data_IF_067631443648
#
_entry.id   IF_067631443648
#
_cell.length_a   1.000
_cell.length_b   1.000
_cell.length_c   1.000
_cell.angle_alpha   90.00
_cell.angle_beta   90.00
_cell.angle_gamma   90.00
#
_symmetry.space_group_name_H-M   'P 1'
#
loop_
_entity.id
_entity.type
_entity.pdbx_description
1 polymer ?
#
# COMPACT_ATOMS: atom_id res chain seq x y z
N UNK A 1 36.60 10.21 -10.65
CA UNK A 1 35.61 10.44 -9.35
C UNK A 1 36.01 9.41 -8.83
N UNK A 2 36.67 9.28 -7.57
CA UNK A 2 37.06 7.81 -6.70
C UNK A 2 35.86 7.82 -5.31
N UNK A 3 34.72 7.43 -4.87
CA UNK A 3 34.23 7.38 -3.67
C UNK A 3 34.71 6.48 -2.88
N UNK A 4 35.76 6.90 -1.61
CA UNK A 4 36.53 6.46 -1.04
C UNK A 4 35.08 5.94 0.55
N UNK A 5 34.79 4.93 0.50
CA UNK A 5 34.12 4.86 1.84
C UNK A 5 35.13 3.98 2.87
N UNK A 6 34.76 5.10 4.26
CA UNK A 6 36.09 4.52 5.55
C UNK A 6 35.09 4.01 6.39
N UNK A 7 35.06 2.80 6.68
CA UNK A 7 34.21 1.87 8.11
C UNK A 7 34.60 2.94 9.45
N UNK A 8 33.49 3.42 9.62
CA UNK A 8 33.53 3.73 11.54
C UNK A 8 32.88 2.86 12.01
N UNK A 9 34.11 1.99 12.79
CA UNK A 9 33.99 1.45 13.73
C UNK A 9 33.29 2.03 15.75
N UNK A 10 32.03 2.02 15.92
CA UNK A 10 31.79 2.60 17.17
C UNK A 10 32.58 1.84 18.30
N UNK A 11 33.68 3.33 18.65
CA UNK A 11 34.05 3.11 20.31
C UNK A 11 33.19 3.44 21.30
N UNK A 12 32.78 3.34 22.41
CA UNK A 12 32.12 3.66 23.63
C UNK A 12 33.04 4.87 24.03
N UNK A 13 33.46 5.87 23.38
CA UNK A 13 34.18 7.50 24.53
C UNK A 13 32.95 8.56 23.94
N UNK A 14 32.73 8.62 25.14
CA UNK A 14 31.52 9.79 25.52
C UNK A 14 32.33 11.19 25.57
N UNK A 15 33.53 11.60 24.76
CA UNK A 15 34.48 12.57 24.62
C UNK A 15 33.13 13.39 23.95
N UNK A 16 33.31 15.07 24.07
CA UNK A 16 32.39 15.93 23.08
C UNK A 16 33.18 15.88 22.06
N UNK A 17 31.96 15.94 21.17
CA UNK A 17 32.11 15.68 19.87
C UNK A 17 33.01 17.03 19.18
N UNK A 18 34.17 16.73 18.46
CA UNK A 18 34.86 18.01 18.44
C UNK A 18 34.64 18.46 17.19
N UNK A 19 34.40 20.20 17.05
CA UNK A 19 33.58 20.65 15.76
C UNK A 19 34.01 20.30 14.52
N UNK A 20 34.68 19.37 14.47
CA UNK A 20 35.61 18.67 13.10
C UNK A 20 34.67 18.16 11.97
N UNK A 21 33.66 17.61 12.52
CA UNK A 21 32.82 16.43 11.65
C UNK A 21 31.30 16.70 11.34
N UNK A 22 31.43 18.12 11.48
CA UNK A 22 29.41 18.89 10.80
C UNK A 22 29.42 18.45 9.44
N UNK A 23 28.61 17.73 9.17
CA UNK A 23 28.26 17.82 7.55
C UNK A 23 28.24 18.95 7.33
N UNK A 24 27.86 19.98 6.43
CA UNK A 24 27.15 21.38 6.21
C UNK A 24 25.91 20.75 6.17
N UNK A 25 25.15 22.04 6.38
CA UNK A 25 23.15 21.78 5.88
C UNK A 25 23.18 21.95 4.47
N UNK A 26 24.10 22.26 3.89
CA UNK A 26 23.83 22.56 2.32
C UNK A 26 24.08 20.94 1.93
N UNK A 27 25.15 20.23 2.17
CA UNK A 27 25.07 18.75 1.66
C UNK A 27 24.21 18.58 2.22
N UNK A 28 23.64 17.73 3.57
CA UNK A 28 22.55 17.68 4.09
C UNK A 28 21.61 17.84 3.17
N UNK A 29 20.74 18.84 3.05
CA UNK A 29 19.54 19.33 2.03
C UNK A 29 20.09 18.93 0.83
N UNK A 30 21.39 18.63 0.04
CA UNK A 30 21.51 17.90 -1.27
C UNK A 30 21.06 16.46 -1.11
N UNK A 31 21.41 15.67 0.16
CA UNK A 31 21.22 14.29 0.05
C UNK A 31 19.82 14.26 0.05
N UNK A 32 18.57 14.82 1.06
CA UNK A 32 17.78 15.11 1.45
C UNK A 32 16.57 15.29 0.16
N UNK A 33 17.33 16.26 -0.83
CA UNK A 33 16.71 16.64 -2.40
C UNK A 33 16.42 15.37 -3.35
N UNK A 34 17.96 14.67 -2.98
CA UNK A 34 18.00 13.35 -3.77
C UNK A 34 17.18 12.32 -3.45
N UNK A 35 17.20 12.07 -1.97
CA UNK A 35 16.55 11.04 -1.19
C UNK A 35 14.46 11.17 -1.58
N UNK A 36 14.36 12.41 -1.84
CA UNK A 36 12.60 12.74 -1.67
C UNK A 36 12.51 12.55 -3.33
N UNK A 37 13.08 13.35 -4.17
CA UNK A 37 12.70 13.82 -5.72
C UNK A 37 13.05 11.67 -6.48
N UNK A 38 14.17 11.34 -6.20
CA UNK A 38 15.39 10.07 -6.70
C UNK A 38 14.40 8.73 -6.25
N UNK A 39 14.37 8.90 -4.93
CA UNK A 39 13.73 7.60 -3.81
C UNK A 39 12.46 7.52 -3.76
N UNK A 40 11.71 8.00 -3.06
CA UNK A 40 10.64 8.61 -2.39
C UNK A 40 9.32 8.82 -3.55
N UNK A 41 9.48 10.50 -4.31
CA UNK A 41 8.60 10.09 -4.99
C UNK A 41 8.32 9.29 -6.18
N UNK A 42 9.34 8.78 -6.93
CA UNK A 42 9.16 7.92 -7.38
C UNK A 42 9.05 6.56 -7.38
N UNK A 43 9.52 5.68 -6.22
CA UNK A 43 8.72 4.20 -5.38
C UNK A 43 7.51 4.54 -5.37
N UNK A 44 6.84 5.45 -4.59
CA UNK A 44 5.66 5.90 -4.61
C UNK A 44 4.31 5.97 -5.57
N UNK A 45 4.98 7.20 -6.85
CA UNK A 45 4.18 6.20 -7.81
C UNK A 45 4.36 5.40 -8.58
N UNK A 46 4.99 4.75 -8.68
CA UNK A 46 5.56 3.35 -9.41
C UNK A 46 4.27 1.95 -8.57
N UNK A 47 5.19 2.49 -7.57
CA UNK A 47 3.92 1.52 -6.51
C UNK A 47 2.25 1.54 -7.02
N UNK A 48 2.46 2.81 -7.17
CA UNK A 48 0.63 3.25 -7.48
C UNK A 48 0.36 2.85 -8.78
N UNK A 49 1.17 2.86 -9.94
CA UNK A 49 1.17 2.53 -11.26
C UNK A 49 0.91 1.10 -11.13
N UNK A 50 1.66 0.58 -10.87
CA UNK A 50 1.79 -1.20 -10.54
C UNK A 50 -0.02 -1.80 -9.43
N UNK A 51 -0.34 -0.92 -8.58
CA UNK A 51 -1.27 -0.89 -8.22
C UNK A 51 -2.63 -0.98 -8.85
N UNK A 52 -2.39 0.03 -9.67
CA UNK A 52 -3.09 0.22 -10.84
C UNK A 52 -3.43 -1.37 -11.42
N UNK A 53 -2.62 -1.66 -12.25
CA UNK A 53 -2.35 -3.10 -13.29
C UNK A 53 -3.02 -4.10 -12.73
N UNK A 54 -2.43 -4.36 -11.09
CA UNK A 54 -3.00 -5.62 -10.31
C UNK A 54 -3.80 -4.60 -10.02
N UNK A 55 -5.50 -3.81 -10.03
CA UNK A 55 -6.33 -3.82 -9.70
C UNK A 55 -7.27 -4.21 -11.09
N UNK A 56 -6.59 -4.03 -12.28
CA UNK A 56 -7.12 -3.80 -13.55
C UNK A 56 -7.25 -5.60 -14.06
N UNK A 57 -6.33 -6.27 -13.34
CA UNK A 57 -5.95 -7.36 -14.17
C UNK A 57 -6.66 -8.55 -13.20
N UNK A 58 -7.00 -8.27 -11.51
CA UNK A 58 -7.88 -8.67 -10.84
C UNK A 58 -9.16 -8.49 -11.20
N UNK A 59 -9.78 -7.55 -11.56
CA UNK A 59 -10.92 -7.05 -12.36
C UNK A 59 -11.24 -7.70 -13.45
N UNK A 60 -10.27 -8.27 -14.47
CA UNK A 60 -10.47 -8.79 -15.70
C UNK A 60 -10.56 -10.03 -14.91
N UNK A 61 -9.88 -11.00 -14.45
CA UNK A 61 -9.86 -12.07 -14.24
C UNK A 61 -11.38 -12.83 -13.45
N UNK A 62 -12.27 -11.63 -12.64
CA UNK A 62 -13.43 -11.72 -11.62
C UNK A 62 -14.54 -11.53 -13.13
N UNK A 63 -14.04 -10.50 -14.26
CA UNK A 63 -14.89 -10.18 -15.06
C UNK A 63 -15.23 -11.81 -15.90
N UNK A 64 -14.00 -12.02 -16.11
CA UNK A 64 -13.76 -13.56 -17.24
C UNK A 64 -14.58 -14.94 -16.77
N UNK A 65 -14.20 -14.92 -14.94
CA UNK A 65 -14.75 -15.34 -14.44
C UNK A 65 -16.50 -15.71 -14.49
N UNK A 66 -17.04 -14.53 -13.86
CA UNK A 66 -18.57 -14.46 -14.39
C UNK A 66 -18.66 -14.84 -15.68
N UNK A 67 -18.10 -14.44 -16.61
CA UNK A 67 -18.34 -14.68 -18.09
C UNK A 67 -18.32 -16.40 -18.44
N UNK A 68 -17.50 -17.01 -17.55
CA UNK A 68 -17.54 -18.73 -17.80
C UNK A 68 -15.78 -18.73 -18.46
N UNK A 69 -15.47 -17.74 -19.30
CA UNK A 69 -14.10 -17.61 -19.34
C UNK A 69 -12.64 -17.67 -18.88
N UNK A 70 -13.02 -17.96 -17.83
CA UNK A 70 -11.64 -17.57 -16.62
C UNK A 70 -10.71 -18.36 -17.63
N UNK A 71 -9.22 -18.21 -17.26
CA UNK A 71 -8.38 -18.67 -18.42
C UNK A 71 -7.02 -18.39 -16.75
N UNK A 72 -6.38 -19.94 -17.49
CA UNK A 72 -4.75 -19.70 -16.42
C UNK A 72 -3.81 -18.39 -16.78
N UNK A 73 -4.24 -18.16 -17.85
CA UNK A 73 -3.59 -16.71 -18.71
C UNK A 73 -3.84 -15.30 -17.71
N UNK A 74 -5.42 -15.22 -16.91
CA UNK A 74 -5.65 -14.22 -16.67
C UNK A 74 -4.65 -14.37 -14.60
N UNK A 75 -5.20 -15.76 -14.24
CA UNK A 75 -4.59 -15.27 -13.25
C UNK A 75 -3.07 -15.27 -13.07
N UNK A 76 -2.47 -15.90 -14.21
CA UNK A 76 -0.64 -15.39 -14.14
C UNK A 76 -0.60 -14.30 -14.29
N UNK A 77 -1.55 -13.11 -15.07
CA UNK A 77 -1.35 -12.34 -15.32
C UNK A 77 -1.77 -11.06 -13.50
N UNK A 78 -2.63 -11.67 -13.42
CA UNK A 78 -3.01 -11.13 -11.87
C UNK A 78 -1.86 -11.31 -10.71
N UNK A 79 -1.12 -12.78 -11.15
CA UNK A 79 0.24 -12.86 -9.99
C UNK A 79 1.39 -12.15 -10.34
N UNK A 80 1.51 -12.17 -11.45
CA UNK A 80 2.41 -11.10 -11.64
C UNK A 80 2.56 -9.60 -11.90
N UNK A 81 1.41 -8.87 -12.00
CA UNK A 81 0.57 -7.42 -11.56
C UNK A 81 0.70 -7.22 -9.66
N UNK A 82 0.72 -8.73 -9.27
CA UNK A 82 0.57 -8.95 -7.57
C UNK A 82 2.56 -8.52 -6.92
N UNK A 83 3.00 -9.05 -7.90
CA UNK A 83 4.55 -9.08 -7.84
C UNK A 83 5.28 -8.29 -7.69
N UNK A 84 4.00 -7.41 -9.20
CA UNK A 84 5.37 -6.26 -9.44
C UNK A 84 4.67 -5.14 -8.25
N UNK A 85 3.41 -4.67 -8.43
CA UNK A 85 2.98 -4.13 -6.87
C UNK A 85 3.80 -4.30 -5.49
N UNK A 86 3.70 -5.64 -4.84
CA UNK A 86 3.92 -5.87 -3.71
C UNK A 86 6.04 -5.57 -3.61
N UNK A 87 6.59 -5.88 -4.81
CA UNK A 87 7.91 -5.58 -4.96
C UNK A 87 8.23 -3.94 -4.44
N UNK A 88 7.28 -2.68 -5.36
CA UNK A 88 7.66 -1.45 -5.00
C UNK A 88 7.15 -0.98 -3.62
N UNK A 89 6.68 -1.65 -2.96
CA UNK A 89 5.84 -1.77 -1.94
C UNK A 89 6.95 -2.05 -0.50
N UNK A 90 7.86 -3.27 -0.95
CA UNK A 90 8.38 -3.73 -0.23
C UNK A 90 9.77 -3.13 -0.20
N UNK A 91 10.49 -2.42 -1.31
CA UNK A 91 11.63 -1.10 -1.31
C UNK A 91 10.88 0.05 -0.67
N UNK A 92 9.35 0.25 -0.32
CA UNK A 92 9.80 1.70 0.42
C UNK A 92 9.46 1.21 2.03
N UNK A 93 9.66 0.37 2.54
CA UNK A 93 9.80 -0.13 3.52
C UNK A 93 10.83 0.21 4.73
N UNK A 94 11.60 0.89 3.95
CA UNK A 94 12.67 1.78 4.28
C UNK A 94 12.66 3.05 5.01
N UNK A 95 11.41 3.31 4.61
CA UNK A 95 11.16 4.79 5.12
C UNK A 95 9.09 5.27 5.08
N UNK A 96 8.84 3.92 6.48
CA UNK A 96 6.89 3.70 6.27
C UNK A 96 6.99 4.91 7.19
N UNK A 97 7.60 5.98 7.31
CA UNK A 97 7.10 7.01 8.20
C UNK A 97 6.68 8.25 7.44
N UNK A 98 5.83 9.08 8.18
CA UNK A 98 5.00 10.19 7.27
C UNK A 98 3.64 9.40 6.63
N UNK A 99 3.37 9.63 5.64
CA UNK A 99 2.25 9.05 5.17
C UNK A 99 1.56 7.95 5.24
N UNK A 100 2.62 6.83 5.63
CA UNK A 100 2.60 5.21 5.42
C UNK A 100 2.02 4.93 6.80
N UNK A 101 2.74 5.60 7.82
CA UNK A 101 2.41 5.80 9.63
C UNK A 101 0.91 6.43 9.41
N UNK A 102 1.34 7.65 9.57
CA UNK A 102 0.23 8.88 9.67
C UNK A 102 -1.04 8.66 9.50
N UNK A 103 -1.06 8.17 8.25
CA UNK A 103 -2.41 7.98 7.32
C UNK A 103 -3.11 6.79 7.43
N UNK A 104 -2.17 5.34 8.65
CA UNK A 104 -2.67 4.18 8.90
C UNK A 104 -2.59 3.13 7.94
N UNK A 105 -1.42 3.61 6.61
CA UNK A 105 -1.88 2.78 5.12
C UNK A 105 -1.22 1.55 5.27
N UNK A 106 0.21 1.56 5.91
CA UNK A 106 0.90 0.49 6.56
C UNK A 106 0.09 -1.08 6.86
N UNK A 107 -0.42 -0.58 8.06
CA UNK A 107 -1.77 -1.62 8.89
C UNK A 107 -2.55 -2.32 7.74
N UNK A 108 -3.26 -1.15 6.88
CA UNK A 108 -4.05 -1.17 6.14
C UNK A 108 -4.03 -2.28 4.90
N UNK A 109 -2.99 -2.28 4.11
CA UNK A 109 -3.01 -2.90 3.01
C UNK A 109 -1.72 -3.77 3.69
N UNK A 110 -0.62 -3.73 4.42
CA UNK A 110 -0.07 -5.03 5.11
C UNK A 110 0.29 -5.67 6.05
N UNK A 111 -1.26 -5.65 6.64
CA UNK A 111 -0.99 -6.48 8.00
C UNK A 111 -0.93 -8.10 7.88
N UNK A 112 0.23 -8.40 8.95
CA UNK A 112 0.65 -9.74 8.78
C UNK A 112 1.05 -10.10 10.41
N UNK A 113 0.51 -10.99 10.94
CA UNK A 113 -0.06 -12.17 10.10
C UNK A 113 -0.98 -11.96 9.56
N UNK A 114 -1.72 -13.05 8.49
CA UNK A 114 -3.25 -13.06 8.12
C UNK A 114 -4.04 -13.76 9.39
N UNK A 115 -5.22 -13.40 9.82
CA UNK A 115 -5.71 -14.32 10.80
C UNK A 115 -6.94 -15.43 10.12
N UNK A 116 -6.48 -16.47 10.42
CA UNK A 116 -7.24 -17.57 9.38
C UNK A 116 -8.63 -17.62 9.93
N UNK A 117 -9.09 -17.07 11.29
CA UNK A 117 -10.75 -17.54 11.57
C UNK A 117 -11.37 -16.20 11.20
N UNK A 118 -10.89 -15.03 10.88
CA UNK A 118 -11.28 -13.77 10.00
C UNK A 118 -11.65 -14.02 8.72
N UNK A 119 -10.52 -14.61 8.18
CA UNK A 119 -10.55 -14.77 6.80
C UNK A 119 -11.69 -15.86 6.28
N UNK A 120 -11.83 -16.71 7.27
CA UNK A 120 -13.10 -18.39 7.24
C UNK A 120 -14.27 -17.44 7.30
N UNK A 121 -14.32 -16.03 8.38
CA UNK A 121 -15.73 -15.33 8.40
C UNK A 121 -16.11 -14.35 7.01
N UNK A 122 -14.98 -14.04 6.72
CA UNK A 122 -15.10 -12.48 5.93
C UNK A 122 -15.67 -13.54 4.76
N UNK A 123 -14.83 -14.51 4.08
CA UNK A 123 -15.07 -15.43 2.66
C UNK A 123 -16.53 -16.26 2.93
N UNK A 124 -17.35 -16.54 4.01
CA UNK A 124 -17.94 -17.46 4.58
C UNK A 124 -19.63 -16.26 5.03
N UNK A 125 -19.14 -15.11 5.74
CA UNK A 125 -20.35 -14.46 5.38
C UNK A 125 -20.91 -14.01 4.22
N UNK A 126 -22.27 -13.91 4.02
CA UNK A 126 -23.42 -13.82 2.86
C UNK A 126 -23.23 -11.79 2.44
N UNK A 127 -23.28 -11.43 3.66
CA UNK A 127 -23.25 -10.08 3.88
C UNK A 127 -21.85 -9.22 3.56
N UNK A 128 -20.84 -9.79 3.51
CA UNK A 128 -19.41 -9.67 3.82
C UNK A 128 -19.43 -9.77 1.74
N UNK A 129 -19.63 -11.00 1.29
CA UNK A 129 -19.37 -11.08 0.06
C UNK A 129 -20.74 -10.05 -0.72
N UNK A 130 -21.94 -10.26 -0.33
CA UNK A 130 -22.95 -9.32 -0.98
C UNK A 130 -22.14 -7.53 -1.14
N UNK A 131 -21.71 -7.08 -0.10
CA UNK A 131 -21.08 -5.86 0.07
C UNK A 131 -19.75 -5.95 -1.45
N UNK A 132 -19.27 -6.80 -0.84
CA UNK A 132 -17.83 -6.95 -2.40
C UNK A 132 -18.45 -6.99 -3.52
N UNK A 133 -19.43 -7.54 -3.64
CA UNK A 133 -20.00 -7.36 -4.91
C UNK A 133 -21.00 -6.34 -5.44
N UNK A 134 -21.44 -5.56 -4.36
CA UNK A 134 -22.19 -4.64 -4.62
C UNK A 134 -21.55 -3.11 -5.50
N UNK A 135 -21.98 -2.13 -5.82
CA UNK A 135 -21.51 -0.80 -6.42
C UNK A 135 -20.32 -0.52 -6.17
N UNK A 136 -20.00 -0.47 -4.80
CA UNK A 136 -18.16 0.31 -5.15
C UNK A 136 -17.39 -0.83 -3.55
N UNK A 137 -17.05 -2.01 -4.12
CA UNK A 137 -16.40 -2.73 -3.67
C UNK A 137 -15.33 -2.75 -2.74
N UNK A 138 -14.69 -1.74 -3.49
CA UNK A 138 -13.37 -0.98 -2.58
C UNK A 138 -13.82 -0.20 -1.86
N UNK A 139 -14.47 0.66 -1.85
CA UNK A 139 -15.17 1.55 -0.72
C UNK A 139 -15.60 0.34 0.55
N UNK A 140 -16.55 -0.69 0.08
CA UNK A 140 -16.96 -1.93 0.66
C UNK A 140 -15.18 -2.13 1.82
N UNK A 141 -14.35 -2.60 1.27
CA UNK A 141 -13.16 -2.98 1.88
C UNK A 141 -12.58 -1.98 2.92
N UNK A 142 -12.87 -0.52 2.38
CA UNK A 142 -12.51 0.57 2.88
C UNK A 142 -13.03 0.76 4.28
N UNK A 143 -14.82 0.74 4.50
CA UNK A 143 -15.45 1.00 5.45
C UNK A 143 -16.00 -0.35 6.10
N UNK A 144 -15.69 -1.29 5.65
CA UNK A 144 -16.20 -2.45 6.74
C UNK A 144 -14.97 -3.36 7.10
N UNK A 145 -13.87 -3.05 7.02
CA UNK A 145 -12.95 -3.55 7.25
C UNK A 145 -12.34 -4.03 8.51
N UNK A 146 -13.47 -3.28 9.59
CA UNK A 146 -12.76 -3.70 10.92
C UNK A 146 -13.32 -4.60 11.37
N UNK A 147 -14.04 -5.61 10.36
CA UNK A 147 -14.28 -6.68 11.05
C UNK A 147 -13.74 -8.08 10.20
N UNK A 148 -12.83 -7.34 9.81
CA UNK A 148 -11.62 -8.19 8.87
C UNK A 148 -10.13 -7.87 8.31
N UNK A 149 -9.72 -6.74 9.08
CA UNK A 149 -8.90 -5.81 8.85
C UNK A 149 -7.41 -6.37 8.18
N UNK A 150 -7.32 -7.94 9.32
CA UNK A 150 -5.87 -8.39 9.18
C UNK A 150 -6.35 -9.76 7.81
N UNK A 151 -6.84 -9.38 7.28
CA UNK A 151 -7.06 -10.62 6.24
C UNK A 151 -7.62 -9.63 4.95
N UNK A 152 -7.17 -8.18 4.80
CA UNK A 152 -7.77 -7.27 3.54
C UNK A 152 -5.82 -7.14 3.30
N UNK A 153 -5.56 -6.36 2.00
CA UNK A 153 -4.37 -5.85 1.75
C UNK A 153 -3.63 -7.12 1.13
N UNK A 154 -2.58 -6.59 0.62
CA UNK A 154 -1.59 -7.50 -0.04
C UNK A 154 -1.65 -9.14 -0.01
N UNK A 155 -1.23 -9.35 1.64
CA UNK A 155 -1.41 -10.65 2.35
C UNK A 155 -3.11 -11.70 1.63
N UNK A 156 -4.00 -11.08 2.08
CA UNK A 156 -5.83 -11.14 1.87
C UNK A 156 -5.31 -11.71 0.18
N UNK A 157 -5.27 -10.75 -0.61
CA UNK A 157 -4.72 -10.82 -1.73
C UNK A 157 -4.09 -12.16 -2.44
N UNK A 158 -3.07 -12.18 -1.53
CA UNK A 158 -2.02 -13.25 -2.01
C UNK A 158 -2.80 -14.77 -1.68
N UNK A 159 -3.25 -15.16 -0.66
CA UNK A 159 -3.96 -16.00 -0.44
C UNK A 159 -4.28 -16.57 -1.16
N UNK A 160 -5.49 -15.79 -2.04
CA UNK A 160 -6.73 -16.03 -3.00
C UNK A 160 -6.04 -16.28 -4.48
N UNK A 161 -4.47 -15.51 -4.48
CA UNK A 161 -3.81 -15.87 -5.97
C UNK A 161 -2.87 -17.09 -5.93
N UNK A 162 -2.00 -17.35 -4.65
CA UNK A 162 -1.24 -18.53 -4.52
C UNK A 162 -1.51 -19.51 -3.55
N UNK A 163 -0.95 -20.58 -3.99
CA UNK A 163 -1.31 -21.54 -2.88
C UNK A 163 0.07 -22.62 -3.02
N UNK A 164 0.86 -23.05 -1.96
CA UNK A 164 1.89 -23.45 -1.71
C UNK A 164 3.57 -23.32 -2.66
N UNK A 165 3.41 -21.59 -2.77
CA UNK A 165 4.82 -20.95 -2.99
C UNK A 165 3.98 -20.94 -5.04
N UNK A 166 3.25 -21.31 -5.27
CA UNK A 166 3.09 -21.25 -6.73
C UNK A 166 1.50 -20.65 -7.11
N UNK A 167 1.29 -20.62 -8.44
CA UNK A 167 0.37 -19.46 -8.56
C UNK A 167 -0.94 -20.50 -8.64
N UNK A 168 -2.25 -20.01 -8.03
CA UNK A 168 -2.99 -20.66 -8.13
C UNK A 168 -3.98 -21.18 -10.10
N UNK A 169 -4.33 -21.59 -10.01
CA UNK A 169 -5.13 -22.33 -11.77
C UNK A 169 -6.66 -21.89 -11.84
N UNK A 170 -6.71 -21.69 -12.54
CA UNK A 170 -8.11 -20.66 -13.39
C UNK A 170 -9.22 -22.47 -12.89
N UNK A 171 -8.84 -23.70 -13.00
CA UNK A 171 -9.29 -24.32 -12.07
C UNK A 171 -9.85 -24.42 -10.76
N UNK A 172 -8.61 -24.24 -9.99
CA UNK A 172 -8.99 -23.53 -8.47
C UNK A 172 -9.83 -22.81 -8.43
N UNK A 173 -10.02 -21.82 -8.70
CA UNK A 173 -11.09 -20.72 -8.58
C UNK A 173 -12.14 -20.39 -9.59
N UNK A 174 -12.34 -21.57 -10.47
CA UNK A 174 -13.27 -21.94 -11.00
C UNK A 174 -14.21 -23.09 -9.89
N UNK A 175 -13.62 -23.88 -9.14
CA UNK A 175 -13.68 -24.77 -8.08
C UNK A 175 -14.40 -24.03 -6.78
N UNK A 176 -14.88 -24.77 -6.23
CA UNK A 176 -14.69 -23.87 -4.31
C UNK A 176 -13.07 -23.97 -3.80
N UNK A 177 -13.04 -23.26 -2.74
CA UNK A 177 -12.02 -23.55 -2.01
C UNK A 177 -11.65 -24.72 -1.43
N UNK A 178 -10.47 -24.58 -1.20
CA UNK A 178 -10.31 -25.85 -0.43
C UNK A 178 -9.52 -25.70 0.86
N UNK A 179 -9.28 -24.85 1.53
CA UNK A 179 -8.62 -24.75 2.26
C UNK A 179 -9.79 -25.01 4.01
N UNK A 180 -9.23 -25.36 5.05
CA UNK A 180 -10.56 -25.38 6.38
C UNK A 180 -11.03 -24.37 6.58
N UNK A 181 -12.43 -24.44 6.30
CA UNK A 181 -13.40 -23.87 7.10
C UNK A 181 -14.02 -22.94 5.95
N UNK A 182 -13.79 -23.26 4.34
CA UNK A 182 -13.74 -22.37 3.76
C UNK A 182 -14.12 -23.57 2.28
N UNK A 183 -14.44 -24.78 2.53
CA UNK A 183 -14.64 -25.50 1.31
C UNK A 183 -16.19 -25.12 0.92
N UNK A 184 -16.86 -24.16 1.42
CA UNK A 184 -18.26 -23.81 0.71
C UNK A 184 -18.41 -22.13 0.00
N UNK A 185 -16.99 -22.37 0.05
CA UNK A 185 -16.88 -20.67 -0.59
C UNK A 185 -16.46 -21.26 -2.04
N UNK A 186 -17.23 -19.91 -2.90
CA UNK A 186 -17.10 -20.62 -4.72
C UNK A 186 -15.67 -19.48 -4.43
N UNK A 187 -14.70 -20.13 -5.93
CA UNK A 187 -13.94 -19.46 -6.35
C UNK A 187 -14.21 -18.06 -7.06
N UNK A 188 -15.11 -18.04 -7.84
CA UNK A 188 -16.11 -16.45 -8.24
C UNK A 188 -15.98 -15.33 -6.78
N UNK A 189 -16.46 -15.99 -5.71
CA UNK A 189 -16.52 -14.81 -4.55
C UNK A 189 -15.15 -14.48 -4.08
N UNK A 190 -14.14 -15.65 -4.04
CA UNK A 190 -12.25 -15.58 -3.65
C UNK A 190 -12.45 -14.42 -5.16
N UNK A 191 -12.82 -14.88 -6.58
CA UNK A 191 -11.77 -13.62 -6.88
C UNK A 191 -12.89 -12.29 -7.34
N UNK A 192 -14.29 -12.10 -6.10
CA UNK A 192 -14.64 -11.02 -6.09
C UNK A 192 -14.21 -10.01 -4.85
N UNK A 193 -13.96 -10.92 -3.98
CA UNK A 193 -12.78 -10.72 -2.93
C UNK A 193 -11.37 -9.94 -3.40
N UNK A 194 -10.83 -10.72 -3.61
CA UNK A 194 -9.61 -10.19 -4.98
C UNK A 194 -9.57 -9.44 -5.63
N UNK A 195 -10.78 -8.67 -6.80
CA UNK A 195 -10.81 -7.87 -6.97
C UNK A 195 -11.01 -6.60 -6.47
N UNK A 196 -12.14 -6.29 -5.68
CA UNK A 196 -11.52 -5.53 -4.31
C UNK A 196 -11.07 -5.01 -3.42
N UNK A 197 -10.03 -5.78 -3.07
CA UNK A 197 -8.90 -5.61 -2.72
C UNK A 197 -7.67 -5.21 -2.93
N UNK A 198 -7.84 -5.64 -4.11
CA UNK A 198 -6.77 -4.85 -5.27
C UNK A 198 -7.25 -3.80 -5.69
N UNK A 199 -8.32 -3.37 -5.62
CA UNK A 199 -8.84 -1.86 -5.76
C UNK A 199 -8.21 -0.75 -4.73
N UNK A 200 -8.49 -1.21 -3.79
CA UNK A 200 -8.49 -0.60 -2.25
C UNK A 200 -7.30 -0.53 -1.97
N UNK A 201 -6.40 -1.13 -2.04
CA UNK A 201 -4.79 -1.07 -2.54
C UNK A 201 -4.06 0.19 -3.62
N UNK A 202 -4.92 -0.06 -4.61
CA UNK A 202 -5.28 1.19 -5.40
C UNK A 202 -5.24 2.51 -4.87
N UNK A 203 -6.13 2.16 -4.19
CA UNK A 203 -6.57 3.55 -3.49
C UNK A 203 -5.98 4.11 -2.52
N UNK A 204 -5.43 3.15 -1.67
CA UNK A 204 -4.67 3.82 -0.73
C UNK A 204 -2.85 3.70 -1.08
N UNK A 205 -2.69 3.04 -2.11
CA UNK A 205 -1.26 3.82 -2.59
C UNK A 205 -1.58 4.68 -3.06
N UNK A 206 -2.89 5.23 -3.87
CA UNK A 206 -2.70 6.53 -4.53
C UNK A 206 -2.59 7.73 -3.60
N UNK A 207 -3.37 7.46 -2.33
CA UNK A 207 -3.33 8.54 -0.83
C UNK A 207 -2.01 8.28 -0.37
N UNK A 208 -1.08 7.07 -0.70
CA UNK A 208 0.11 7.36 0.12
C UNK A 208 1.09 8.32 -0.61
N UNK A 209 1.22 7.83 -2.37
CA UNK A 209 1.79 9.12 -3.18
C UNK A 209 1.19 10.57 -3.10
N UNK A 210 -0.11 10.79 -2.97
CA UNK A 210 -0.38 12.34 -2.70
C UNK A 210 0.14 12.36 -1.36
N UNK A 211 -0.06 11.78 -0.45
CA UNK A 211 0.87 12.31 0.92
C UNK A 211 1.95 12.69 0.41
N UNK A 212 2.81 12.17 -0.04
CA UNK A 212 4.14 12.83 -0.38
C UNK A 212 4.39 13.42 -0.97
N UNK A 213 3.88 13.94 -1.96
CA UNK A 213 3.80 14.75 -2.97
C UNK A 213 2.79 16.09 -3.18
N UNK A 214 1.72 15.68 -2.30
CA UNK A 214 0.82 16.89 -2.49
C UNK A 214 0.56 16.92 -3.71
N UNK A 215 0.76 16.35 -4.63
CA UNK A 215 0.13 17.04 -5.93
C UNK A 215 -1.34 16.32 -6.43
N UNK A 216 -1.97 18.20 -6.85
CA UNK A 216 -3.37 18.39 -7.09
C UNK A 216 -4.32 17.76 -7.75
N UNK A 217 -3.50 17.41 -8.65
CA UNK A 217 -3.91 16.54 -9.97
C UNK A 217 -4.56 14.83 -9.18
N UNK A 218 -3.96 14.48 -8.53
CA UNK A 218 -4.21 13.16 -8.04
C UNK A 218 -5.06 13.45 -6.43
N UNK A 219 -5.04 14.79 -6.28
CA UNK A 219 -5.85 14.78 -5.12
C UNK A 219 -7.22 15.01 -5.43
N UNK A 220 -7.28 16.05 -6.78
CA UNK A 220 -8.23 16.05 -7.38
C UNK A 220 -9.27 14.99 -7.54
N UNK A 221 -8.46 13.55 -8.07
CA UNK A 221 -8.74 12.43 -8.78
C UNK A 221 -9.53 11.03 -7.08
N UNK A 222 -8.45 11.71 -6.19
CA UNK A 222 -8.96 11.02 -4.80
C UNK A 222 -10.26 11.11 -4.27
N UNK A 223 -10.48 12.40 -4.35
CA UNK A 223 -11.82 13.03 -3.71
C UNK A 223 -12.54 13.02 -5.13
N UNK A 224 -12.68 12.72 -6.55
CA UNK A 224 -13.62 11.84 -7.32
C UNK A 224 -13.63 10.62 -7.50
N UNK A 225 -13.07 9.73 -7.31
CA UNK A 225 -12.86 8.62 -7.17
C UNK A 225 -13.23 7.76 -6.11
N UNK A 226 -12.59 8.04 -4.88
CA UNK A 226 -12.60 7.28 -3.38
C UNK A 226 -11.96 8.07 -2.23
N UNK A 227 -13.00 9.25 -2.28
CA UNK A 227 -13.13 10.51 -1.32
C UNK A 227 -13.08 9.75 0.12
N UNK A 228 -14.10 8.49 0.57
CA UNK A 228 -13.68 7.43 1.59
C UNK A 228 -12.57 7.26 2.21
N UNK A 229 -11.19 7.03 1.23
CA UNK A 229 -9.93 7.24 1.67
C UNK A 229 -9.33 8.42 1.67
N UNK A 230 -9.82 9.77 1.85
CA UNK A 230 -9.55 10.93 2.61
C UNK A 230 -10.43 11.09 3.71
N UNK A 231 -11.52 11.48 3.50
CA UNK A 231 -12.82 11.34 4.33
C UNK A 231 -12.51 10.70 6.03
N UNK A 232 -12.18 9.27 5.82
CA UNK A 232 -11.88 8.19 6.92
C UNK A 232 -10.67 8.67 7.49
N UNK A 233 -9.71 9.48 7.01
CA UNK A 233 -8.67 10.06 7.90
C UNK A 233 -9.15 11.49 9.01
N UNK A 234 -10.55 11.80 8.90
CA UNK A 234 -10.67 13.08 9.60
C UNK A 234 -10.83 12.09 11.33
N UNK A 235 -10.01 13.15 11.70
CA UNK A 235 -9.51 12.70 13.29
C UNK A 235 -8.47 12.00 13.85
N UNK A 236 -7.51 11.84 12.90
CA UNK A 236 -6.21 11.21 13.06
C UNK A 236 -5.33 12.60 13.43
N UNK A 237 -4.84 12.40 14.88
CA UNK A 237 -3.97 13.28 15.31
C UNK A 237 -3.41 13.87 14.44
N UNK A 238 -2.40 13.21 13.55
CA UNK A 238 -1.11 13.62 12.76
C UNK A 238 -1.42 13.84 11.42
N UNK A 239 -2.45 13.64 10.49
CA UNK A 239 -3.18 13.24 9.41
C UNK A 239 -3.38 14.88 9.44
N UNK A 240 -3.63 15.63 7.98
CA UNK A 240 -3.63 16.86 7.43
C UNK A 240 -4.86 16.53 6.55
N UNK A 241 -5.91 15.68 6.48
CA UNK A 241 -6.44 15.05 5.52
C UNK A 241 -4.95 14.31 4.41
N UNK A 242 -4.70 12.92 4.51
CA UNK A 242 -3.32 12.51 3.73
C UNK A 242 -2.18 13.51 3.95
N UNK A 243 -2.16 14.94 3.78
CA UNK A 243 -1.07 15.67 4.21
C UNK A 243 -0.32 15.24 5.52
N UNK A 244 1.17 16.58 5.49
CA UNK A 244 1.50 15.89 6.61
C UNK A 244 0.59 17.57 7.83
N UNK A 245 1.25 17.15 8.58
CA UNK A 245 0.06 18.53 10.05
C UNK A 245 0.34 19.81 9.57
N UNK A 246 1.39 20.66 8.71
CA UNK A 246 1.47 21.69 8.14
C UNK A 246 0.42 21.81 6.73
N UNK A 247 -0.11 21.11 6.62
CA UNK A 247 -0.81 21.18 5.14
C UNK A 247 0.31 21.08 4.04
N UNK A 248 1.37 20.29 3.36
CA UNK A 248 1.67 20.13 2.68
C UNK A 248 2.24 18.80 2.68
N UNK A 249 2.81 18.25 1.44
CA UNK A 249 3.42 16.92 1.22
C UNK A 249 4.33 16.46 2.04
N UNK A 250 4.46 15.49 2.32
CA UNK A 250 5.47 15.17 3.53
C UNK A 250 6.70 15.36 2.73
N UNK A 251 7.24 14.89 1.44
CA UNK A 251 8.08 15.49 1.01
C UNK A 251 8.72 16.78 0.86
N UNK A 252 7.72 17.72 1.10
CA UNK A 252 8.28 19.09 1.12
C UNK A 252 8.18 19.22 2.80
N UNK A 253 7.49 18.57 3.33
CA UNK A 253 7.90 18.69 4.59
C UNK A 253 8.88 18.30 5.30
N UNK A 254 9.55 17.60 4.73
CA UNK A 254 10.97 16.73 4.47
C UNK A 254 11.68 17.88 4.40
N UNK A 255 11.88 18.80 2.93
CA UNK A 255 12.71 19.80 2.68
C UNK A 255 12.65 21.07 2.79
N UNK A 256 11.66 21.24 3.86
CA UNK A 256 11.83 22.69 4.65
C UNK A 256 12.13 23.00 5.83
N UNK A 257 13.05 22.55 5.73
CA UNK A 257 14.40 22.37 6.78
C UNK A 257 14.56 23.88 7.33
N UNK A 258 14.19 23.92 8.70
CA UNK A 258 14.56 25.53 9.57
C UNK A 258 13.47 26.57 8.86
N UNK A 259 12.81 26.30 8.27
CA UNK A 259 11.78 26.90 7.88
C UNK A 259 10.17 26.56 8.62
N UNK A 260 8.79 27.48 8.65
CA UNK A 260 7.99 27.82 9.66
C UNK A 260 7.31 26.22 9.64
N UNK A 261 7.67 25.70 8.65
CA UNK A 261 6.82 24.17 8.29
C UNK A 261 7.65 23.35 8.02
N UNK A 262 8.94 23.09 8.85
CA UNK A 262 10.02 22.17 8.93
C UNK A 262 9.71 20.93 9.84
N UNK A 263 9.83 19.80 8.95
CA UNK A 263 9.62 18.93 10.23
C UNK A 263 10.83 18.61 10.63
N UNK A 264 11.72 18.91 10.56
CA UNK A 264 13.27 18.52 11.19
C UNK A 264 13.72 20.54 11.34
N UNK A 265 13.26 21.20 12.50
CA UNK A 265 13.81 22.36 12.37
C UNK A 265 15.31 22.07 12.42
N UNK A 266 16.04 21.23 12.84
CA UNK A 266 17.58 21.79 13.18
C UNK A 266 18.98 20.93 12.53
N UNK A 267 18.18 20.92 10.90
CA UNK A 267 19.30 20.81 9.79
C UNK A 267 19.35 21.71 8.59
#
# INVERSE_FOLDING_TARGET
MTLSLGFASCSDDDDPVTEGNVVPATELSAVANTYVNDIINPTYKDLKDYAKVLKDACDKAYANAKAGNLSDADITAACEAFKNARREWERSEAFLYGAAANNEIDPHIDSWPLDHDQLVEALNKQNIIAGIKGENPAQFIYTEHEHFESVIGFHGLEFVLFRNGSERTAAMLNANETEAGMTSVKGIDELAFAAAVAGDIYNMTSLLQYGWNGDATLGSWLTSNCNWVVDGLKGLEDSAGALSSAGIGYGQFLLNATGEKAWFPTW
#
